data_IF_721866201125
#
_entry.id   IF_721866201125
#
_cell.length_a   1.000
_cell.length_b   1.000
_cell.length_c   1.000
_cell.angle_alpha   90.00
_cell.angle_beta   90.00
_cell.angle_gamma   90.00
#
_symmetry.space_group_name_H-M   'P 1'
#
loop_
_entity.id
_entity.type
_entity.pdbx_description
1 polymer ?
#
# COMPACT_ATOMS: atom_id res chain seq x y z
N UNK A 1 -17.93 -27.84 -1.53
CA UNK A 1 -17.62 -26.33 -2.23
C UNK A 1 -18.52 -25.73 -1.28
N UNK A 2 -18.48 -25.33 -0.47
CA UNK A 2 -17.84 -23.37 -0.72
C UNK A 2 -17.38 -22.89 1.06
N UNK A 3 -16.59 -23.24 1.94
CA UNK A 3 -15.86 -23.03 2.83
C UNK A 3 -14.56 -22.91 2.99
N UNK A 4 -13.89 -22.09 2.10
CA UNK A 4 -12.03 -21.87 2.26
C UNK A 4 -11.94 -20.48 1.72
N UNK A 5 -12.32 -19.35 1.80
CA UNK A 5 -11.90 -17.99 1.73
C UNK A 5 -12.05 -17.33 2.43
N UNK A 6 -11.46 -17.03 3.52
CA UNK A 6 -11.54 -15.76 3.85
C UNK A 6 -9.67 -16.45 5.28
N UNK A 7 -8.74 -16.43 4.25
CA UNK A 7 -8.18 -16.14 4.34
C UNK A 7 -6.86 -14.22 4.66
N UNK A 8 -6.99 -14.03 6.06
CA UNK A 8 -6.19 -13.08 6.54
C UNK A 8 -5.01 -13.01 6.27
N UNK A 9 -4.46 -12.71 5.37
CA UNK A 9 -3.09 -13.27 4.96
C UNK A 9 -2.42 -11.98 6.19
N UNK A 10 -1.66 -13.12 6.58
CA UNK A 10 -0.83 -12.57 7.84
C UNK A 10 0.62 -12.32 6.99
N UNK A 11 1.14 -11.21 6.31
CA UNK A 11 2.21 -10.23 5.84
C UNK A 11 3.03 -10.66 6.68
N UNK A 12 4.11 -11.34 6.22
CA UNK A 12 5.41 -10.56 7.29
C UNK A 12 6.45 -9.70 6.71
N UNK A 13 7.36 -8.93 7.58
CA UNK A 13 8.11 -8.16 7.93
C UNK A 13 8.94 -7.92 6.27
N UNK A 14 9.00 -9.07 5.47
CA UNK A 14 9.79 -8.89 4.28
C UNK A 14 8.54 -8.42 3.33
N UNK A 15 7.66 -9.24 3.29
CA UNK A 15 6.16 -8.80 2.53
C UNK A 15 5.85 -7.12 2.74
N UNK A 16 5.73 -7.26 3.80
CA UNK A 16 5.26 -5.34 4.48
C UNK A 16 6.47 -4.00 3.68
N UNK A 17 7.79 -4.57 3.64
CA UNK A 17 9.03 -3.58 3.24
C UNK A 17 8.44 -3.87 1.49
N UNK A 18 8.34 -4.28 0.96
CA UNK A 18 8.24 -4.60 -0.28
C UNK A 18 6.96 -4.20 -1.36
N UNK A 19 5.87 -3.99 -0.15
CA UNK A 19 4.92 -3.02 -0.41
C UNK A 19 4.74 -1.89 -0.49
N UNK A 20 5.75 -1.19 0.72
CA UNK A 20 6.04 0.06 0.56
C UNK A 20 6.45 1.02 -0.69
N UNK A 21 7.61 0.19 -0.94
CA UNK A 21 7.72 0.72 -2.57
C UNK A 21 6.50 1.05 -3.57
N UNK A 22 6.20 -0.40 -3.59
CA UNK A 22 4.24 -0.66 -4.47
C UNK A 22 3.77 0.82 -4.49
N UNK A 23 3.88 0.91 -2.86
CA UNK A 23 2.12 2.14 -2.58
C UNK A 23 2.98 3.45 -3.14
N UNK A 24 4.21 3.47 -2.56
CA UNK A 24 4.65 4.54 -3.28
C UNK A 24 4.50 5.13 -4.49
N UNK A 25 5.10 4.00 -5.35
CA UNK A 25 5.13 4.04 -6.81
C UNK A 25 3.57 4.33 -7.22
N UNK A 26 2.44 3.81 -6.94
CA UNK A 26 0.81 3.71 -6.99
C UNK A 26 0.77 5.12 -6.83
N UNK A 27 0.99 5.87 -5.66
CA UNK A 27 0.83 6.94 -5.20
C UNK A 27 0.78 7.93 -6.12
N UNK A 28 2.17 8.35 -6.27
CA UNK A 28 2.90 8.96 -7.79
C UNK A 28 2.04 8.68 -8.88
N UNK A 29 1.71 7.59 -9.53
CA UNK A 29 1.46 7.15 -10.59
C UNK A 29 -0.37 7.69 -10.61
N UNK A 30 -0.78 7.74 -9.62
CA UNK A 30 -2.67 8.26 -9.64
C UNK A 30 -2.58 9.57 -9.64
N UNK A 31 -1.69 10.09 -8.67
CA UNK A 31 -1.81 11.60 -8.67
C UNK A 31 -1.03 12.27 -10.20
N UNK A 32 -0.37 12.06 -9.95
CA UNK A 32 0.04 12.46 -11.89
C UNK A 32 -0.97 11.91 -12.95
N UNK A 33 -1.68 10.66 -12.97
CA UNK A 33 -2.70 10.77 -13.77
C UNK A 33 -3.81 11.02 -14.04
N UNK A 34 -4.42 11.71 -12.79
CA UNK A 34 -5.02 12.85 -12.82
C UNK A 34 -5.11 14.28 -12.47
N UNK A 35 -3.50 14.60 -12.75
CA UNK A 35 -2.89 15.42 -12.34
C UNK A 35 -3.68 16.74 -11.31
N UNK A 36 -3.54 16.07 -10.08
CA UNK A 36 -4.09 16.58 -8.92
C UNK A 36 -3.83 15.95 -7.65
N UNK A 37 -3.71 16.65 -6.60
CA UNK A 37 -3.07 15.97 -5.57
C UNK A 37 -1.68 16.54 -5.01
N UNK A 38 -1.65 16.26 -3.91
CA UNK A 38 -0.17 16.30 -3.63
C UNK A 38 0.56 14.89 -2.89
N UNK A 39 1.39 14.32 -3.40
CA UNK A 39 2.15 13.16 -2.65
C UNK A 39 2.77 12.91 -1.97
N UNK A 40 3.70 14.26 -1.46
CA UNK A 40 4.90 14.24 -0.67
C UNK A 40 4.14 14.32 0.95
N UNK A 41 2.94 14.35 1.26
CA UNK A 41 2.31 13.71 2.39
C UNK A 41 1.84 12.54 2.29
N UNK A 42 1.06 11.78 1.73
CA UNK A 42 0.72 10.40 1.31
C UNK A 42 2.27 9.17 1.87
N UNK A 43 3.50 9.87 0.17
CA UNK A 43 4.42 9.42 0.23
C UNK A 43 5.29 9.29 1.28
N UNK A 44 5.27 9.62 3.05
CA UNK A 44 6.16 9.87 3.50
C UNK A 44 5.59 9.48 4.98
N UNK A 45 4.12 8.82 4.47
CA UNK A 45 3.45 8.57 5.81
C UNK A 45 2.85 6.67 5.51
N UNK A 46 3.26 6.41 4.04
CA UNK A 46 3.40 4.96 3.62
C UNK A 46 3.51 4.07 4.52
N UNK A 47 4.39 3.78 5.24
CA UNK A 47 5.26 3.07 6.19
C UNK A 47 4.32 2.29 6.90
N UNK A 48 4.19 3.71 7.57
CA UNK A 48 2.77 3.70 9.43
C UNK A 48 1.85 3.17 8.94
N UNK A 49 0.92 3.43 7.61
CA UNK A 49 -0.40 2.73 7.24
C UNK A 49 -0.19 1.36 6.72
N UNK A 50 1.19 1.00 6.20
CA UNK A 50 1.27 -0.27 5.76
C UNK A 50 1.11 -1.16 7.01
N UNK A 51 1.83 -0.40 8.05
CA UNK A 51 1.68 -1.19 9.38
C UNK A 51 0.64 -1.46 10.22
N UNK A 52 -0.04 -0.72 10.31
CA UNK A 52 -1.17 -0.29 10.76
C UNK A 52 -2.19 -1.32 9.78
N UNK A 53 -2.47 -1.60 8.61
CA UNK A 53 -3.36 -1.87 7.85
C UNK A 53 -3.28 -2.67 6.92
#
# INVERSE_FOLDING_TARGET
>A
MIFNHYRMNNYNLQELNDLVPQVRRDIVRMVHAQNSGHPGGSLGVSEYFIALY
#
